data_IF_962728053445
#
_entry.id   IF_962728053445
#
_cell.length_a   1.000
_cell.length_b   1.000
_cell.length_c   1.000
_cell.angle_alpha   90.00
_cell.angle_beta   90.00
_cell.angle_gamma   90.00
#
_symmetry.space_group_name_H-M   'P 1'
#
loop_
_entity.id
_entity.type
_entity.pdbx_description
1 polymer ?
#
# COMPACT_ATOMS: atom_id res chain seq x y z
N UNK A 1 -26.37 15.28 -24.36
CA UNK A 1 -25.48 15.76 -23.82
C UNK A 1 -25.31 15.98 -22.90
N UNK A 2 -24.52 15.00 -21.85
CA UNK A 2 -24.59 15.34 -20.52
C UNK A 2 -23.83 16.10 -20.20
N UNK A 3 -24.59 17.30 -19.68
CA UNK A 3 -23.15 18.63 -19.04
C UNK A 3 -22.53 17.64 -17.79
N UNK A 4 -21.04 17.76 -18.35
CA UNK A 4 -20.12 16.82 -17.36
C UNK A 4 -20.49 18.19 -16.32
N UNK A 5 -21.13 17.44 -14.87
CA UNK A 5 -20.79 18.51 -13.84
C UNK A 5 -19.27 18.17 -13.39
N UNK A 6 -18.54 19.95 -13.59
CA UNK A 6 -17.56 20.33 -13.54
C UNK A 6 -17.13 20.79 -12.05
N UNK A 7 -16.45 20.45 -10.91
CA UNK A 7 -16.40 21.22 -10.17
C UNK A 7 -14.72 21.72 -9.49
N UNK A 8 -14.77 22.80 -8.57
CA UNK A 8 -13.23 22.88 -8.36
C UNK A 8 -12.30 22.00 -7.16
N UNK A 9 -11.09 21.31 -7.25
CA UNK A 9 -10.38 20.75 -6.36
C UNK A 9 -8.87 21.83 -6.00
N UNK A 10 -9.17 21.99 -5.40
CA UNK A 10 -7.92 22.92 -4.82
C UNK A 10 -6.54 21.98 -4.66
N UNK A 11 -5.37 22.33 -5.41
CA UNK A 11 -4.33 21.63 -5.05
C UNK A 11 -3.61 22.15 -3.77
N UNK A 12 -3.05 21.30 -2.78
CA UNK A 12 -1.72 21.65 -2.32
C UNK A 12 -0.68 21.88 -2.40
N UNK A 13 -0.45 21.00 -3.06
CA UNK A 13 0.85 20.61 -3.86
C UNK A 13 2.06 21.85 -4.23
N UNK A 14 0.77 22.78 -4.97
CA UNK A 14 0.79 23.59 -6.11
C UNK A 14 0.07 24.93 -5.75
N UNK A 15 -0.75 25.02 -4.73
CA UNK A 15 -1.31 26.42 -4.10
C UNK A 15 -2.43 26.66 -5.71
N UNK A 16 -2.89 25.75 -6.27
CA UNK A 16 -3.76 26.05 -7.59
C UNK A 16 -4.96 25.32 -7.45
N UNK A 17 -6.04 25.77 -8.06
CA UNK A 17 -7.24 24.92 -8.08
C UNK A 17 -7.32 24.85 -9.75
N UNK A 18 -8.49 23.26 -9.98
CA UNK A 18 -8.48 22.93 -11.22
C UNK A 18 -9.91 22.32 -10.89
N UNK A 19 -10.72 22.35 -12.24
CA UNK A 19 -11.93 22.20 -12.88
C UNK A 19 -11.90 20.43 -13.09
N UNK A 20 -12.24 19.92 -12.31
CA UNK A 20 -12.35 18.24 -12.64
C UNK A 20 -13.75 17.98 -12.57
N UNK A 21 -14.11 16.71 -13.71
CA UNK A 21 -15.31 16.17 -13.77
C UNK A 21 -15.67 15.57 -12.70
N UNK A 22 -16.92 15.00 -12.60
CA UNK A 22 -17.63 14.18 -11.52
C UNK A 22 -16.98 12.64 -11.57
N UNK A 23 -16.76 12.21 -10.49
CA UNK A 23 -15.99 10.96 -10.30
C UNK A 23 -14.72 10.75 -10.65
N UNK A 24 -13.81 11.82 -10.93
CA UNK A 24 -12.51 11.86 -11.04
C UNK A 24 -11.67 10.98 -10.47
N UNK A 25 -10.70 10.30 -10.47
CA UNK A 25 -9.79 9.48 -9.45
C UNK A 25 -8.64 10.19 -9.34
N UNK A 26 -8.29 10.00 -8.14
CA UNK A 26 -7.15 10.55 -7.68
C UNK A 26 -5.79 10.35 -8.22
N UNK A 27 -5.84 9.22 -8.77
CA UNK A 27 -4.83 8.83 -10.01
C UNK A 27 -4.85 9.24 -10.96
N UNK A 28 -6.14 9.48 -11.58
CA UNK A 28 -6.03 10.34 -12.93
C UNK A 28 -6.07 11.64 -12.76
N UNK A 29 -6.38 12.32 -11.74
CA UNK A 29 -5.67 13.62 -11.33
C UNK A 29 -3.98 13.93 -11.20
N UNK A 30 -3.92 12.98 -10.17
CA UNK A 30 -2.09 13.09 -9.90
C UNK A 30 -1.75 12.83 -11.32
N UNK A 31 -2.12 12.12 -12.30
CA UNK A 31 -0.80 11.72 -13.17
C UNK A 31 -1.07 13.25 -14.67
N UNK A 32 -2.19 13.92 -14.05
CA UNK A 32 -2.32 14.99 -14.72
C UNK A 32 -1.64 16.09 -14.18
N UNK A 33 -1.51 16.68 -13.08
CA UNK A 33 -0.92 17.81 -12.26
C UNK A 33 -0.18 17.70 -11.36
N UNK A 34 0.36 16.37 -10.75
CA UNK A 34 1.42 16.02 -9.77
C UNK A 34 1.91 14.68 -10.26
N UNK A 35 2.47 14.62 -10.88
CA UNK A 35 2.82 13.13 -11.27
C UNK A 35 4.53 12.69 -10.01
N UNK A 36 4.87 13.82 -9.29
CA UNK A 36 5.50 13.42 -8.62
C UNK A 36 5.65 14.32 -7.36
N UNK A 37 5.80 14.09 -6.04
CA UNK A 37 6.02 14.62 -4.93
C UNK A 37 6.72 15.23 -4.54
N UNK A 38 7.48 16.81 -4.40
CA UNK A 38 8.92 17.40 -4.48
C UNK A 38 8.70 17.53 -3.08
N UNK A 39 10.00 17.10 -2.23
CA UNK A 39 10.19 17.19 -0.89
C UNK A 39 10.86 18.48 -1.03
N UNK A 40 10.56 19.80 0.05
CA UNK A 40 10.78 21.03 0.27
C UNK A 40 12.18 21.62 0.59
N UNK A 41 12.82 20.51 1.49
CA UNK A 41 13.54 21.03 2.44
C UNK A 41 14.65 20.35 0.86
N UNK A 42 14.97 19.29 0.74
CA UNK A 42 15.86 18.37 0.18
C UNK A 42 15.61 18.67 -1.23
N UNK A 43 14.58 18.56 -2.24
CA UNK A 43 14.45 18.81 -3.48
C UNK A 43 14.12 17.49 -4.31
N UNK A 44 14.29 16.60 -3.29
CA UNK A 44 14.50 14.71 -3.61
C UNK A 44 12.85 14.99 -4.42
N UNK A 45 12.46 14.43 -5.89
CA UNK A 45 10.99 14.24 -6.12
C UNK A 45 10.61 12.64 -5.58
N UNK A 46 9.67 12.40 -5.18
CA UNK A 46 9.02 11.15 -4.85
C UNK A 46 7.49 10.61 -5.79
N UNK A 47 7.19 9.47 -6.19
CA UNK A 47 6.62 9.13 -6.49
C UNK A 47 4.84 9.08 -5.79
N UNK A 48 3.70 9.79 -6.62
CA UNK A 48 2.45 10.11 -5.45
C UNK A 48 2.37 8.63 -5.02
N UNK A 49 1.98 8.09 -4.12
CA UNK A 49 1.65 6.68 -3.28
C UNK A 49 -0.01 7.36 -2.68
N UNK A 50 -0.33 8.18 -2.07
CA UNK A 50 -1.86 8.50 -1.97
C UNK A 50 -1.76 9.89 -2.14
N UNK A 51 -2.86 10.58 -1.11
CA UNK A 51 -3.54 11.63 -0.73
C UNK A 51 -4.52 12.15 0.28
N UNK A 52 -4.45 13.17 0.67
CA UNK A 52 -5.40 13.74 1.70
C UNK A 52 -6.40 14.37 0.79
N UNK A 53 -7.25 14.01 0.93
CA UNK A 53 -8.77 14.75 0.78
C UNK A 53 -9.18 15.60 2.14
N UNK A 54 -8.94 16.80 2.17
CA UNK A 54 -9.78 17.63 3.17
C UNK A 54 -9.09 17.17 4.52
N UNK A 55 -7.86 16.55 4.47
CA UNK A 55 -6.90 15.88 5.55
C UNK A 55 -7.20 14.73 6.00
N UNK A 56 -8.47 13.94 5.12
CA UNK A 56 -8.14 12.75 5.75
C UNK A 56 -7.81 11.52 4.20
N UNK A 57 -6.64 10.87 4.81
CA UNK A 57 -6.10 9.91 3.61
C UNK A 57 -6.87 9.02 2.81
N UNK A 58 -6.64 9.36 1.49
CA UNK A 58 -7.29 8.83 0.78
C UNK A 58 -6.67 7.62 -0.21
N UNK A 59 -6.93 6.17 -0.23
CA UNK A 59 -5.94 5.89 -1.94
C UNK A 59 -6.05 6.40 -2.74
N UNK A 60 -5.20 6.24 -3.75
CA UNK A 60 -5.39 6.70 -5.59
C UNK A 60 -6.49 6.47 -6.35
N UNK A 61 -7.37 4.99 -5.63
CA UNK A 61 -8.73 5.17 -6.73
C UNK A 61 -9.99 5.34 -5.98
N UNK A 62 -9.71 6.43 -4.66
CA UNK A 62 -10.80 7.37 -4.43
C UNK A 62 -11.20 8.12 -5.40
N UNK A 63 -12.36 8.25 -5.79
CA UNK A 63 -13.17 9.07 -6.52
C UNK A 63 -13.65 10.45 -6.02
N UNK A 64 -13.90 11.64 -6.78
CA UNK A 64 -13.76 12.92 -6.49
C UNK A 64 -15.18 13.18 -6.49
N UNK A 65 -16.41 13.55 -5.80
CA UNK A 65 -17.54 14.07 -6.37
C UNK A 65 -17.98 15.23 -6.34
N UNK A 66 -17.98 15.96 -5.57
CA UNK A 66 -17.84 17.52 -4.83
C UNK A 66 -16.00 18.12 -4.70
N UNK A 67 -16.12 19.49 -4.71
CA UNK A 67 -14.83 20.66 -4.07
C UNK A 67 -14.27 19.81 -2.95
N UNK A 68 -13.34 19.88 -3.54
CA UNK A 68 -12.31 19.32 -2.03
C UNK A 68 -10.91 19.70 -2.30
N UNK A 69 -10.51 20.34 -0.80
CA UNK A 69 -9.04 20.27 -1.02
C UNK A 69 -8.15 19.12 -1.28
N UNK A 70 -7.35 19.27 -1.82
CA UNK A 70 -6.14 17.47 -1.93
C UNK A 70 -4.62 18.03 -2.19
N UNK A 71 -4.06 16.86 -1.07
CA UNK A 71 -2.55 17.06 -1.08
C UNK A 71 -2.18 16.06 -1.19
N UNK A 72 -1.29 15.69 -2.37
CA UNK A 72 -0.61 14.20 -3.27
C UNK A 72 0.40 14.02 -2.04
N UNK A 73 0.45 12.80 -1.30
CA UNK A 73 1.76 12.74 -0.45
C UNK A 73 2.80 11.33 -1.62
N UNK A 74 3.91 11.57 -1.11
CA UNK A 74 4.79 10.66 -1.79
C UNK A 74 5.54 10.08 -0.46
N UNK A 75 6.58 9.32 -0.44
CA UNK A 75 7.03 8.39 0.64
C UNK A 75 7.82 9.36 1.80
N UNK A 76 7.91 10.63 1.12
CA UNK A 76 8.44 11.64 2.52
C UNK A 76 7.65 12.33 3.66
N UNK A 77 6.32 11.96 3.22
CA UNK A 77 5.15 12.31 4.16
C UNK A 77 5.12 11.04 5.18
N UNK A 78 4.90 11.17 6.85
CA UNK A 78 4.52 10.10 7.46
C UNK A 78 2.93 9.24 6.96
N UNK A 79 2.25 9.42 6.35
CA UNK A 79 1.31 8.39 5.78
C UNK A 79 1.78 7.80 5.24
N UNK A 80 2.31 8.50 3.74
CA UNK A 80 3.18 8.12 2.40
C UNK A 80 3.63 6.95 2.80
N UNK A 81 4.85 7.34 3.72
CA UNK A 81 5.68 5.85 3.75
C UNK A 81 4.66 5.12 4.81
N UNK A 82 3.88 5.21 5.61
CA UNK A 82 2.75 3.85 6.23
C UNK A 82 2.24 3.08 5.20
N UNK A 83 1.75 3.83 3.61
CA UNK A 83 0.99 3.69 2.90
C UNK A 83 2.09 2.42 1.93
N UNK A 84 3.61 2.70 2.10
CA UNK A 84 4.49 2.21 0.63
C UNK A 84 4.97 1.01 2.09
N UNK A 85 5.35 1.14 3.34
CA UNK A 85 5.42 -0.18 4.05
C UNK A 85 4.15 -1.26 4.20
N UNK A 86 3.36 -0.60 3.91
CA UNK A 86 1.94 -1.62 4.22
C UNK A 86 2.19 -2.95 3.30
N UNK A 87 2.39 -1.85 1.81
CA UNK A 87 2.32 -2.59 0.61
C UNK A 87 3.50 -3.59 0.21
N UNK A 88 4.65 -3.36 0.78
CA UNK A 88 5.87 -3.87 0.82
C UNK A 88 5.50 -5.07 1.87
N UNK A 89 4.93 -4.68 3.22
CA UNK A 89 4.33 -6.14 4.18
C UNK A 89 3.57 -7.13 3.39
N UNK A 90 2.72 -6.61 2.60
CA UNK A 90 1.88 -7.93 1.86
C UNK A 90 2.51 -8.22 0.55
N UNK A 91 3.22 -7.77 0.03
CA UNK A 91 4.44 -8.43 -0.77
C UNK A 91 4.87 -9.25 -0.15
N UNK A 92 5.73 -8.80 0.58
CA UNK A 92 6.42 -9.74 1.54
C UNK A 92 5.64 -10.86 1.94
N UNK A 93 4.61 -10.88 2.50
CA UNK A 93 3.39 -12.03 2.55
C UNK A 93 3.09 -12.73 1.70
N UNK A 94 2.91 -12.57 0.43
CA UNK A 94 2.88 -12.98 -0.90
C UNK A 94 4.10 -13.92 -1.13
N UNK A 95 5.00 -13.62 -0.91
CA UNK A 95 6.44 -13.86 -1.50
C UNK A 95 6.16 -15.07 -0.69
N UNK A 96 6.65 -14.87 0.77
CA UNK A 96 6.36 -16.04 1.64
C UNK A 96 5.51 -17.36 1.88
N UNK A 97 4.18 -17.20 1.06
CA UNK A 97 3.06 -17.51 1.19
C UNK A 97 3.56 -18.95 -0.74
N UNK A 98 4.30 -18.13 -1.55
CA UNK A 98 4.53 -19.11 -2.31
C UNK A 98 5.51 -20.03 -2.04
N UNK A 99 6.84 -19.73 -2.18
CA UNK A 99 8.17 -20.04 -1.29
C UNK A 99 7.79 -21.25 -0.54
N UNK A 100 7.23 -20.73 0.97
CA UNK A 100 6.88 -21.53 1.86
C UNK A 100 5.08 -21.57 2.64
N UNK A 101 4.78 -22.56 1.66
CA UNK A 101 2.75 -22.66 1.77
C UNK A 101 2.66 -23.55 3.25
N UNK A 102 3.93 -23.85 3.78
CA UNK A 102 3.33 -24.28 5.15
C UNK A 102 3.97 -23.41 6.49
N UNK A 103 4.69 -22.42 5.82
CA UNK A 103 5.08 -21.46 6.87
C UNK A 103 4.12 -19.97 6.65
N UNK A 104 4.64 -19.46 8.30
CA UNK A 104 3.50 -17.78 8.15
C UNK A 104 4.50 -17.03 8.21
N UNK A 105 4.25 -15.44 7.54
CA UNK A 105 5.30 -14.06 8.33
C UNK A 105 4.66 -13.92 9.31
N UNK A 106 5.44 -13.40 10.78
CA UNK A 106 5.20 -12.71 11.76
C UNK A 106 5.82 -11.01 11.54
N UNK A 107 5.18 -9.80 11.33
CA UNK A 107 5.69 -8.24 11.79
C UNK A 107 5.68 -8.35 13.02
N UNK A 108 6.85 -8.93 13.70
CA UNK A 108 6.74 -8.58 15.07
C UNK A 108 6.92 -6.90 15.84
N UNK A 109 7.76 -6.02 15.42
CA UNK A 109 7.88 -4.54 15.49
C UNK A 109 8.68 -4.09 14.81
N UNK A 110 8.65 -2.24 14.47
CA UNK A 110 9.42 -1.39 13.96
C UNK A 110 10.83 -1.31 14.33
N UNK A 111 11.81 -1.43 13.49
CA UNK A 111 13.06 -0.60 14.02
C UNK A 111 13.44 0.39 13.16
N UNK A 112 14.70 1.40 14.19
CA UNK A 112 15.12 2.66 13.21
C UNK A 112 14.72 2.58 11.96
N UNK A 113 15.66 1.18 10.96
CA UNK A 113 15.91 1.17 9.77
C UNK A 113 15.02 0.21 9.30
N UNK A 114 13.57 -0.38 9.68
CA UNK A 114 12.50 -1.09 9.37
C UNK A 114 11.81 -1.96 9.77
N UNK A 115 11.37 -3.16 9.86
CA UNK A 115 10.57 -3.87 10.25
C UNK A 115 11.75 -5.60 10.95
N UNK A 116 11.52 -5.61 11.76
CA UNK A 116 11.91 -6.99 12.20
C UNK A 116 10.56 -8.17 12.00
N UNK A 117 10.92 -8.59 11.48
CA UNK A 117 10.06 -10.20 10.89
C UNK A 117 10.56 -11.34 10.95
N UNK A 118 9.66 -12.36 11.62
CA UNK A 118 10.31 -13.72 11.35
C UNK A 118 9.34 -14.34 10.53
N UNK A 119 9.86 -15.80 9.62
CA UNK A 119 8.73 -16.76 9.27
C UNK A 119 9.18 -17.81 10.46
N UNK A 120 7.59 -18.40 10.65
CA UNK A 120 7.75 -19.53 11.64
C UNK A 120 6.90 -20.50 11.02
N UNK A 121 6.81 -21.90 11.54
CA UNK A 121 5.56 -22.71 11.14
C UNK A 121 4.54 -22.66 11.61
N UNK A 122 3.53 -22.91 10.44
CA UNK A 122 2.13 -22.73 11.15
C UNK A 122 1.45 -23.37 12.03
N UNK A 123 1.87 -24.64 12.04
CA UNK A 123 1.77 -25.39 13.58
C UNK A 123 2.67 -24.84 14.77
N UNK A 124 1.91 -24.62 16.06
CA UNK A 124 2.37 -24.50 17.26
C UNK A 124 3.09 -25.40 18.00
N UNK A 125 3.77 -24.90 18.47
CA UNK A 125 4.57 -26.43 19.61
C UNK A 125 3.87 -26.41 20.59
N UNK A 126 3.83 -27.52 21.49
CA UNK A 126 2.92 -28.01 22.41
C UNK A 126 2.87 -26.65 23.70
N UNK A 127 3.49 -25.95 23.47
CA UNK A 127 3.37 -24.68 24.43
C UNK A 127 3.40 -23.30 24.01
N UNK A 128 2.93 -23.69 22.68
CA UNK A 128 2.08 -22.78 21.54
C UNK A 128 3.16 -21.71 20.95
N UNK A 129 3.87 -21.90 21.29
CA UNK A 129 5.09 -20.78 20.97
C UNK A 129 5.02 -21.44 18.89
N UNK A 130 5.74 -21.27 18.17
CA UNK A 130 6.25 -20.99 16.82
C UNK A 130 7.75 -21.88 16.59
N UNK A 131 7.93 -22.60 15.95
CA UNK A 131 9.36 -22.64 15.50
C UNK A 131 9.51 -21.72 14.02
N UNK A 132 10.62 -21.12 14.64
CA UNK A 132 11.45 -20.06 13.50
C UNK A 132 12.29 -20.67 12.66
N UNK A 133 11.50 -20.06 11.58
CA UNK A 133 12.67 -20.81 10.13
C UNK A 133 13.71 -19.77 10.13
N UNK A 134 14.86 -20.00 10.30
CA UNK A 134 16.03 -19.13 10.02
C UNK A 134 16.21 -19.32 8.60
N UNK A 135 16.48 -17.97 7.48
CA UNK A 135 16.93 -18.18 6.45
C UNK A 135 18.66 -17.95 6.91
N UNK A 136 19.11 -18.81 5.09
CA UNK A 136 20.36 -18.26 4.89
C UNK A 136 20.80 -17.61 3.57
N UNK A 137 21.35 -16.82 3.21
CA UNK A 137 22.00 -16.43 2.51
C UNK A 137 21.12 -16.37 0.97
N UNK A 138 20.86 -17.68 0.72
CA UNK A 138 20.44 -18.28 -0.53
C UNK A 138 19.19 -18.45 -0.18
N UNK A 139 18.68 -18.69 0.53
CA UNK A 139 17.25 -18.44 0.75
C UNK A 139 16.62 -16.92 0.72
N UNK A 140 17.42 -16.10 1.76
CA UNK A 140 16.99 -14.64 1.42
C UNK A 140 16.74 -13.81 0.10
N UNK A 141 17.97 -14.72 -0.64
CA UNK A 141 17.93 -14.08 -2.32
C UNK A 141 16.67 -14.75 -3.38
N UNK A 142 16.84 -15.95 -2.88
CA UNK A 142 15.25 -16.39 -3.21
C UNK A 142 13.98 -15.79 -3.12
N UNK A 143 13.88 -15.15 -1.56
CA UNK A 143 12.80 -15.00 -1.19
C UNK A 143 12.60 -12.90 -1.91
N UNK A 144 13.99 -12.29 -1.98
CA UNK A 144 14.30 -10.89 -2.61
C UNK A 144 13.65 -10.64 -3.99
N UNK A 145 13.79 -12.21 -4.58
CA UNK A 145 13.47 -12.74 -6.55
C UNK A 145 11.93 -12.62 -5.88
N UNK A 146 11.63 -13.53 -5.83
CA UNK A 146 10.29 -13.88 -5.76
C UNK A 146 9.16 -12.38 -5.38
N UNK A 147 9.94 -11.20 -4.13
CA UNK A 147 8.96 -10.41 -4.55
C UNK A 147 9.32 -9.27 -5.05
N UNK A 148 10.64 -9.17 -6.09
CA UNK A 148 10.75 -8.29 -7.66
C UNK A 148 9.97 -9.10 -8.35
N UNK A 149 9.93 -10.10 -8.82
CA UNK A 149 8.93 -10.86 -9.69
C UNK A 149 7.06 -10.26 -9.28
N UNK A 150 7.18 -10.45 -8.20
CA UNK A 150 5.10 -9.93 -7.52
C UNK A 150 5.32 -8.68 -8.13
N UNK A 151 6.26 -7.89 -8.06
CA UNK A 151 6.05 -6.06 -7.95
C UNK A 151 6.22 -6.22 -9.60
N UNK A 152 7.20 -6.79 -10.51
CA UNK A 152 7.19 -6.48 -11.88
C UNK A 152 5.90 -7.32 -12.25
N UNK A 153 5.09 -7.66 -12.01
CA UNK A 153 3.86 -8.58 -12.60
C UNK A 153 2.78 -7.56 -12.00
N UNK A 154 2.89 -6.54 -11.46
CA UNK A 154 2.02 -5.14 -11.29
C UNK A 154 0.86 -5.65 -11.49
N UNK A 155 0.47 -6.73 -10.46
CA UNK A 155 -1.03 -6.94 -9.88
C UNK A 155 -1.92 -6.04 -9.06
N UNK A 156 -3.08 -5.36 -9.30
CA UNK A 156 -3.68 -4.89 -8.46
C UNK A 156 -3.92 -5.45 -7.47
N UNK A 157 -3.97 -4.32 -6.26
CA UNK A 157 -5.15 -4.75 -5.26
C UNK A 157 -6.31 -4.53 -5.16
N UNK A 158 -6.71 -5.62 -5.08
CA UNK A 158 -8.33 -5.73 -5.07
C UNK A 158 -8.95 -5.92 -3.55
N UNK A 159 -9.93 -4.63 -3.55
CA UNK A 159 -11.17 -4.92 -2.37
C UNK A 159 -12.19 -5.73 -2.51
N UNK A 160 -12.34 -6.48 -1.50
CA UNK A 160 -13.20 -7.21 -1.36
C UNK A 160 -14.04 -6.77 -0.19
N UNK A 161 -15.06 -6.07 0.07
CA UNK A 161 -15.81 -6.33 0.84
C UNK A 161 -17.19 -7.74 1.10
N UNK A 162 -16.72 -8.00 2.32
CA UNK A 162 -17.75 -9.36 2.72
C UNK A 162 -17.88 -9.43 4.10
N UNK A 163 -19.19 -10.44 4.18
CA UNK A 163 -19.34 -10.92 5.75
C UNK A 163 -18.42 -10.97 6.63
N UNK A 164 -18.25 -10.73 7.53
CA UNK A 164 -17.46 -11.22 9.07
C UNK A 164 -17.45 -12.32 8.87
N UNK A 165 -18.14 -13.31 8.90
CA UNK A 165 -18.37 -15.34 8.89
C UNK A 165 -17.74 -15.39 7.69
N UNK A 166 -17.97 -14.92 6.49
CA UNK A 166 -17.46 -15.45 5.18
C UNK A 166 -15.75 -14.85 5.47
N UNK A 167 -15.61 -13.79 6.09
CA UNK A 167 -13.84 -13.64 5.80
C UNK A 167 -13.30 -14.73 6.68
N UNK A 168 -13.65 -15.13 8.00
CA UNK A 168 -13.08 -16.19 8.49
C UNK A 168 -12.86 -17.24 8.11
N UNK A 169 -14.30 -17.76 7.74
CA UNK A 169 -13.66 -18.90 6.30
C UNK A 169 -12.79 -19.10 5.52
N UNK A 170 -12.78 -17.67 5.15
CA UNK A 170 -11.80 -17.57 4.15
C UNK A 170 -10.05 -17.44 4.57
N UNK A 171 -10.12 -16.70 5.50
CA UNK A 171 -8.87 -16.85 6.43
C UNK A 171 -8.43 -18.33 6.68
N UNK A 172 -9.69 -18.72 7.61
CA UNK A 172 -8.96 -20.46 8.08
C UNK A 172 -9.24 -21.34 7.18
N UNK A 173 -9.61 -21.03 5.50
CA UNK A 173 -9.37 -21.96 4.64
C UNK A 173 -7.67 -21.74 4.40
N UNK A 174 -6.97 -20.29 3.68
CA UNK A 174 -6.04 -19.84 3.33
C UNK A 174 -4.84 -19.95 4.33
N UNK A 175 -5.17 -20.41 5.97
CA UNK A 175 -4.04 -20.10 7.11
C UNK A 175 -3.70 -19.29 7.28
#
# INVERSE_FOLDING_TARGET
>A
MIEKDLFKVFLANSGTAFEVPFLKRLKDLSDEVCPVVKDRRTGAEYPVLAALVDHKLKELDYKLAVSHEVEFIGYNHPDGKRTYLRSLCFVLQNAVRRIYPDKVLIINHSLPSGLYCTICEKKPLEDGRRAVHELDDEALAELKGEMRSIVSADLPFTKVKMEAAAAEELFLANG
#
